data_IF_716262912463
#
_entry.id   IF_716262912463
#
_cell.length_a   1.000
_cell.length_b   1.000
_cell.length_c   1.000
_cell.angle_alpha   90.00
_cell.angle_beta   90.00
_cell.angle_gamma   90.00
#
_symmetry.space_group_name_H-M   'P 1'
#
loop_
_entity.id
_entity.type
_entity.pdbx_description
1 polymer ?
#
# COMPACT_ATOMS: atom_id res chain seq x y z
N UNK A 1 -14.54 17.04 12.02
CA UNK A 1 -13.75 16.43 10.96
C UNK A 1 -12.53 15.88 11.61
N UNK A 2 -11.81 14.55 12.14
CA UNK A 2 -10.76 13.75 12.87
C UNK A 2 -9.91 13.76 11.55
N UNK A 3 -8.77 14.87 11.60
CA UNK A 3 -7.81 15.06 10.54
C UNK A 3 -6.80 14.12 11.26
N UNK A 4 -6.63 13.17 10.63
CA UNK A 4 -5.56 12.24 11.05
C UNK A 4 -4.31 12.72 10.32
N UNK A 5 -3.75 14.08 11.21
CA UNK A 5 -2.30 14.49 10.14
C UNK A 5 -1.17 14.31 11.26
N UNK A 6 -0.12 13.92 10.80
CA UNK A 6 0.84 13.48 11.44
C UNK A 6 1.51 14.72 11.25
N UNK A 7 2.21 14.80 12.85
CA UNK A 7 3.00 16.26 13.28
C UNK A 7 4.90 15.62 13.10
N UNK A 8 5.54 15.79 12.07
CA UNK A 8 7.20 16.01 12.15
C UNK A 8 7.72 17.10 12.36
N UNK A 9 8.68 17.04 13.14
CA UNK A 9 9.76 18.28 14.21
C UNK A 9 9.36 19.33 13.22
N UNK A 10 8.79 19.79 12.35
CA UNK A 10 9.13 21.05 11.10
C UNK A 10 7.99 21.28 10.89
N UNK A 11 7.17 20.27 10.59
CA UNK A 11 5.87 20.47 9.57
C UNK A 11 4.48 19.30 10.19
N UNK A 12 3.33 19.73 9.70
CA UNK A 12 1.97 18.69 9.86
C UNK A 12 1.92 18.86 8.50
N UNK A 13 1.40 17.45 8.30
CA UNK A 13 1.38 17.03 6.88
C UNK A 13 0.04 15.75 6.75
N UNK A 14 -0.77 15.41 6.49
CA UNK A 14 -1.60 14.64 5.96
C UNK A 14 -1.30 13.51 4.43
N UNK A 15 -0.55 12.77 4.79
CA UNK A 15 0.11 11.80 3.45
C UNK A 15 -0.68 10.97 2.61
N UNK A 16 -1.59 11.24 1.62
CA UNK A 16 -2.18 9.69 1.20
C UNK A 16 -1.87 9.83 -0.53
N UNK A 17 -1.34 8.26 -0.77
CA UNK A 17 -1.21 7.53 -2.08
C UNK A 17 -1.82 6.85 -2.65
N UNK A 18 -2.33 7.33 -3.85
CA UNK A 18 -3.33 6.04 -4.75
C UNK A 18 -2.25 5.44 -5.59
N UNK A 19 -1.63 4.16 -5.38
CA UNK A 19 -0.79 3.07 -6.24
C UNK A 19 -1.17 2.06 -6.93
N UNK A 20 -1.00 2.54 -7.87
CA UNK A 20 -1.51 1.40 -9.36
C UNK A 20 -0.28 0.53 -9.81
N UNK A 21 -0.22 -0.66 -9.74
CA UNK A 21 0.63 -1.64 -10.66
C UNK A 21 0.64 -2.60 -11.27
N UNK A 22 1.04 -3.15 -12.82
CA UNK A 22 0.72 -4.15 -13.36
C UNK A 22 1.68 -5.54 -13.01
N UNK A 23 1.25 -6.58 -13.18
CA UNK A 23 2.08 -7.74 -13.39
C UNK A 23 3.32 -7.54 -14.96
N UNK A 24 4.12 -8.18 -15.44
CA UNK A 24 4.58 -8.28 -16.12
C UNK A 24 3.98 -8.85 -17.27
N UNK A 25 4.18 -8.35 -18.58
CA UNK A 25 3.29 -8.62 -19.27
C UNK A 25 1.98 -8.89 -19.25
N UNK A 26 1.17 -8.44 -18.15
CA UNK A 26 -0.30 -8.31 -18.03
C UNK A 26 -0.56 -10.37 -18.04
N UNK A 27 0.55 -10.49 -17.88
CA UNK A 27 -0.48 -12.00 -17.54
C UNK A 27 -1.27 -12.53 -16.53
N UNK A 28 -2.68 -13.71 -16.50
CA UNK A 28 -3.45 -13.30 -15.68
C UNK A 28 -2.92 -14.02 -14.58
N UNK A 29 -2.03 -14.19 -13.63
CA UNK A 29 -1.49 -14.96 -12.57
C UNK A 29 -1.94 -14.92 -11.10
N UNK A 30 -2.55 -13.54 -11.47
CA UNK A 30 -3.56 -13.03 -9.91
C UNK A 30 -4.65 -14.08 -9.49
N UNK A 31 -4.28 -15.47 -9.22
CA UNK A 31 -5.50 -16.35 -9.29
C UNK A 31 -5.72 -16.13 -7.21
N UNK A 32 -6.36 -16.41 -6.39
CA UNK A 32 -6.32 -16.17 -5.04
C UNK A 32 -5.80 -16.59 -4.33
N UNK A 33 -4.76 -17.49 -4.38
CA UNK A 33 -4.30 -17.64 -3.69
C UNK A 33 -2.82 -17.20 -3.86
N UNK A 34 -2.06 -16.65 -4.76
CA UNK A 34 -1.30 -15.45 -5.25
C UNK A 34 -1.65 -14.09 -4.45
N UNK A 35 -2.60 -13.96 -5.02
CA UNK A 35 -3.37 -12.14 -4.55
C UNK A 35 -3.38 -12.52 -2.64
N UNK A 36 -3.85 -13.23 -2.20
CA UNK A 36 -3.77 -13.50 -0.51
C UNK A 36 -2.59 -13.22 0.26
N UNK A 37 -1.33 -14.50 -0.64
CA UNK A 37 -0.15 -13.89 -0.24
C UNK A 37 0.73 -12.84 -0.67
N UNK A 38 0.12 -11.81 -1.90
CA UNK A 38 0.54 -10.78 -2.03
C UNK A 38 0.37 -9.32 -0.82
N UNK A 39 -1.03 -9.74 -0.51
CA UNK A 39 -1.93 -9.05 0.44
C UNK A 39 -1.27 -8.62 1.44
N UNK A 40 -1.21 -9.85 2.15
CA UNK A 40 0.22 -10.58 3.39
C UNK A 40 1.52 -9.98 3.18
N UNK A 41 1.97 -10.18 2.12
CA UNK A 41 3.68 -9.65 1.77
C UNK A 41 3.76 -8.20 1.68
N UNK A 42 2.67 -7.58 1.63
CA UNK A 42 2.55 -5.90 1.17
C UNK A 42 2.25 -4.93 2.25
N UNK A 43 1.09 -6.15 3.20
CA UNK A 43 1.30 -5.41 4.69
C UNK A 43 2.47 -5.16 5.13
N UNK A 44 2.97 -6.85 5.27
CA UNK A 44 4.37 -6.85 6.24
C UNK A 44 5.88 -6.10 5.40
N UNK A 45 5.68 -5.74 4.51
CA UNK A 45 6.65 -4.70 3.93
C UNK A 45 5.89 -3.21 4.61
N UNK A 46 4.81 -2.83 4.51
CA UNK A 46 4.23 -1.82 5.00
C UNK A 46 4.58 -1.29 6.70
N UNK A 47 4.18 -2.45 7.07
CA UNK A 47 4.43 -2.38 8.91
C UNK A 47 5.82 -2.35 9.50
N UNK A 48 6.70 -2.98 8.57
CA UNK A 48 8.40 -3.09 9.01
C UNK A 48 9.09 -1.42 8.69
#
# INVERSE_FOLDING_TARGET
MKENLIHYRTCVCNINYHMVWSVKYRRKILTPEVEKYLQELVQQIADN
#
